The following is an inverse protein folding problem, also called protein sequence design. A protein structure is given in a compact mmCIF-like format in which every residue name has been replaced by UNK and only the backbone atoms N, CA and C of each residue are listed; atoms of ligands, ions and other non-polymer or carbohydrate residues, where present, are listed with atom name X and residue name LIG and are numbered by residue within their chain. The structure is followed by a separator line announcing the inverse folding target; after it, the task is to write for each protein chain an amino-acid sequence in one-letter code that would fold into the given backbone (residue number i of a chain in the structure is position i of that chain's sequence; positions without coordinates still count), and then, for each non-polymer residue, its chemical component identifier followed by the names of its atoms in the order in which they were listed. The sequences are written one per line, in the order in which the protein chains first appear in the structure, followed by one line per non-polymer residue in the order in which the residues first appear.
data_IF_419406209965
#
_entry.id   IF_419406209965
#
_cell.length_a   1.000
_cell.length_b   1.000
_cell.length_c   1.000
_cell.angle_alpha   90.00
_cell.angle_beta   90.00
_cell.angle_gamma   90.00
#
_symmetry.space_group_name_H-M   'P 1'
#
loop_
_entity.id
_entity.type
_entity.pdbx_description
1 polymer ?
#
# COMPACT_ATOMS: atom_id res chain seq x y z
N UNK A 1 -20.98 3.88 9.67
CA UNK A 1 -20.34 5.10 9.52
C UNK A 1 -19.51 5.46 8.66
N UNK A 2 -19.21 6.40 7.53
CA UNK A 2 -17.49 6.64 6.89
C UNK A 2 -16.78 7.54 7.89
N UNK A 3 -15.91 6.58 8.01
CA UNK A 3 -14.44 6.94 9.16
C UNK A 3 -14.45 8.29 8.45
N UNK A 4 -14.37 9.31 8.96
CA UNK A 4 -13.97 10.45 7.31
C UNK A 4 -12.19 10.32 7.73
N UNK A 5 -11.80 10.12 6.53
CA UNK A 5 -10.43 10.19 6.69
C UNK A 5 -9.55 11.19 6.95
N UNK A 6 -10.26 12.69 6.95
CA UNK A 6 -10.28 14.01 8.05
C UNK A 6 -9.64 14.00 8.87
N UNK A 7 -9.92 13.03 9.88
CA UNK A 7 -9.72 13.56 11.61
C UNK A 7 -8.61 12.79 11.90
N UNK A 8 -8.31 11.84 10.99
CA UNK A 8 -7.22 10.63 11.53
C UNK A 8 -5.29 11.71 11.04
N UNK A 9 -4.92 10.90 12.22
CA UNK A 9 -3.08 11.65 12.20
C UNK A 9 -2.63 11.34 10.80
N UNK A 10 -1.54 11.75 10.55
CA UNK A 10 -1.23 11.94 9.48
C UNK A 10 -0.38 10.15 9.25
N UNK A 11 0.24 9.67 10.07
CA UNK A 11 0.90 8.38 10.21
C UNK A 11 -0.24 7.51 9.78
N UNK A 12 -1.60 7.15 10.10
CA UNK A 12 -2.67 6.62 10.04
C UNK A 12 -3.36 6.72 8.59
N UNK A 13 -3.53 7.95 7.62
CA UNK A 13 -3.50 8.10 6.69
C UNK A 13 -2.19 7.86 5.23
N UNK A 14 -1.03 7.77 6.22
CA UNK A 14 0.22 7.07 5.35
C UNK A 14 -0.04 5.86 5.40
N UNK A 15 -0.40 5.18 6.34
CA UNK A 15 -0.74 3.68 6.29
C UNK A 15 -1.48 3.33 5.56
N UNK A 16 -2.52 3.88 5.38
CA UNK A 16 -3.93 3.56 4.43
C UNK A 16 -3.21 3.56 2.91
N UNK A 17 -2.82 4.66 2.97
CA UNK A 17 -2.57 4.63 1.44
C UNK A 17 -1.04 4.21 0.90
N UNK A 18 0.11 3.73 1.91
CA UNK A 18 1.05 2.41 1.38
C UNK A 18 0.17 0.93 1.52
N UNK A 19 -1.04 0.88 2.24
CA UNK A 19 -1.76 -0.57 1.95
C UNK A 19 -2.84 -0.85 0.64
N UNK A 20 -2.85 0.77 0.55
CA UNK A 20 -3.79 0.56 -1.18
C UNK A 20 -2.99 0.28 -2.44
N UNK A 21 -1.57 1.14 -2.14
CA UNK A 21 -0.51 1.21 -2.92
C UNK A 21 -0.31 -0.47 -3.10
N UNK A 22 -0.28 -1.30 -1.72
CA UNK A 22 0.25 -2.92 -1.65
C UNK A 22 -0.82 -3.51 -2.77
N UNK A 23 -2.10 -3.49 -2.48
CA UNK A 23 -3.03 -3.91 -2.99
C UNK A 23 -3.23 -3.31 -4.78
N UNK A 24 -2.91 -2.31 -4.90
CA UNK A 24 -3.04 -2.20 -6.62
C UNK A 24 -1.56 -2.65 -7.05
N UNK A 25 -0.39 -2.91 -6.43
CA UNK A 25 0.38 -3.79 -6.97
C UNK A 25 -0.17 -4.81 -7.22
N UNK A 26 -0.30 -5.76 -6.15
CA UNK A 26 -0.36 -7.01 -6.34
C UNK A 26 -1.94 -7.72 -7.30
N UNK A 27 -2.87 -6.39 -7.44
CA UNK A 27 -4.09 -6.41 -8.18
C UNK A 27 -3.13 -6.51 -9.94
N UNK A 28 -2.74 -5.49 -9.79
CA UNK A 28 -1.66 -5.82 -11.02
C UNK A 28 -1.00 -7.04 -11.34
N UNK A 29 -0.12 -7.46 -10.45
CA UNK A 29 0.54 -8.76 -10.50
C UNK A 29 -0.07 -9.61 -10.85
N UNK A 30 -1.56 -9.84 -10.30
CA UNK A 30 -2.69 -10.72 -10.47
C UNK A 30 -3.04 -11.22 -11.99
N UNK A 31 -3.49 -9.58 -11.96
CA UNK A 31 -4.02 -9.93 -13.57
C UNK A 31 -3.39 -9.21 -14.69
N UNK A 32 -1.88 -9.46 -14.98
CA UNK A 32 -1.25 -10.05 -15.62
C UNK A 32 -0.69 -8.32 -16.10
N UNK A 33 -1.21 -7.28 -15.58
CA UNK A 33 -0.26 -6.09 -15.97
C UNK A 33 0.98 -5.64 -15.10
N UNK A 34 1.72 -4.77 -16.00
CA UNK A 34 2.97 -4.18 -15.10
C UNK A 34 2.46 -3.81 -13.41
N UNK A 35 3.69 -4.30 -12.96
CA UNK A 35 3.36 -4.31 -11.57
C UNK A 35 4.50 -3.11 -10.97
N UNK A 36 3.28 -2.20 -10.86
CA UNK A 36 3.94 -0.97 -10.22
C UNK A 36 4.24 -0.97 -9.17
N UNK A 37 5.62 -1.98 -9.10
CA UNK A 37 5.90 -2.34 -7.12
C UNK A 37 7.16 -1.35 -7.54
N UNK A 38 8.00 -0.98 -7.99
CA UNK A 38 9.21 0.07 -7.72
C UNK A 38 8.71 1.53 -8.07
N UNK A 39 7.41 1.58 -8.39
CA UNK A 39 6.73 3.16 -8.50
C UNK A 39 6.06 3.27 -7.03
N UNK A 40 5.56 2.20 -6.89
CA UNK A 40 4.91 2.14 -5.42
C UNK A 40 5.96 2.60 -4.55
N UNK A 41 6.69 1.57 -4.38
CA UNK A 41 8.02 1.93 -3.58
C UNK A 41 8.72 3.17 -3.63
N UNK A 42 8.57 3.71 -4.42
CA UNK A 42 9.23 5.25 -4.30
C UNK A 42 8.29 6.34 -4.32
N UNK A 43 6.83 5.94 -4.25
CA UNK A 43 6.01 6.66 -3.84
C UNK A 43 5.83 6.27 -1.87
N UNK A 44 6.22 5.56 -1.32
CA UNK A 44 6.20 4.64 0.04
C UNK A 44 7.06 5.85 0.60
N UNK A 45 7.39 6.62 1.66
CA UNK A 45 7.90 7.28 2.84
C UNK A 45 8.82 5.86 3.23
N UNK A 46 10.08 6.60 3.11
CA UNK A 46 11.20 5.68 3.89
C UNK A 46 10.87 4.89 4.51
N UNK A 47 10.28 5.55 6.09
CA UNK A 47 9.93 4.92 7.12
C UNK A 47 8.61 4.04 7.24
N UNK A 48 7.76 3.86 6.37
CA UNK A 48 6.78 2.78 5.71
C UNK A 48 6.97 2.17 4.66
N UNK A 49 8.28 1.88 3.91
CA UNK A 49 8.83 0.61 3.55
C UNK A 49 8.59 -0.57 4.21
N UNK A 50 8.89 -0.99 5.29
CA UNK A 50 9.53 -1.73 5.71
C UNK A 50 7.67 -2.50 6.26
N UNK A 51 7.19 -1.70 6.21
CA UNK A 51 5.27 -1.79 7.11
C UNK A 51 4.89 -2.19 4.80
N UNK A 52 5.06 -1.51 4.31
CA UNK A 52 4.60 -1.74 2.59
C UNK A 52 5.32 -3.36 1.86
N UNK A 53 6.62 -3.77 2.56
CA UNK A 53 6.95 -5.04 2.28
C UNK A 53 6.08 -6.54 3.04
N UNK A 54 5.90 -5.66 4.30
CA UNK A 54 4.97 -6.67 5.38
C UNK A 54 3.68 -7.19 4.63
N UNK A 55 3.02 -5.67 4.04
CA UNK A 55 1.98 -5.61 3.22
C UNK A 55 1.87 -6.33 2.45
N UNK A 56 2.41 -6.11 1.07
CA UNK A 56 2.62 -7.31 -0.43
C UNK A 56 3.13 -8.68 -0.06
N UNK A 57 3.64 -9.05 0.97
CA UNK A 57 3.85 -10.71 1.66
C UNK A 57 2.29 -10.75 2.20
N UNK A 58 2.01 -10.53 2.84
CA UNK A 58 0.52 -10.49 3.42
C UNK A 58 -0.60 -10.69 2.04
N UNK A 59 -1.08 -9.90 1.31
CA UNK A 59 -1.54 -9.86 -0.02
C UNK A 59 -0.96 -10.92 -0.64
N UNK A 60 -0.20 -10.98 -0.51
CA UNK A 60 0.35 -12.25 -2.06
C UNK A 60 -0.08 -14.00 -1.61
N UNK A 61 0.13 -13.53 -0.56
CA UNK A 61 0.06 -15.33 0.62
C UNK A 61 -1.67 -15.39 0.71
N UNK A 62 -2.37 -14.16 0.68
CA UNK A 62 -3.80 -14.25 1.17
C UNK A 62 -4.86 -14.73 -0.57
#
# INVERSE_FOLDING_TARGET
MARKLDGLPQQERDKIHTDLLALSVIYNERYGHASGLKNAEASVPAHLLNYFHQRLLYYRNA
#
